data_IF_150413159316
#
_entry.id   IF_150413159316
#
_cell.length_a   1.000
_cell.length_b   1.000
_cell.length_c   1.000
_cell.angle_alpha   90.00
_cell.angle_beta   90.00
_cell.angle_gamma   90.00
#
_symmetry.space_group_name_H-M   'P 1'
#
loop_
_entity.id
_entity.type
_entity.pdbx_description
1 polymer ?
#
# COMPACT_ATOMS: atom_id res chain seq x y z
N UNK A 1 -3.44 -2.37 26.32
CA UNK A 1 -4.57 -2.91 25.32
C UNK A 1 -5.38 -1.45 25.14
N UNK A 2 -6.00 -0.95 25.99
CA UNK A 2 -6.39 0.05 25.54
C UNK A 2 -5.90 0.86 24.53
N UNK A 3 -4.36 1.00 24.33
CA UNK A 3 -4.28 1.86 23.77
C UNK A 3 -4.17 1.14 22.40
N UNK A 4 -4.14 0.26 22.19
CA UNK A 4 -4.55 -0.40 21.15
C UNK A 4 -6.20 -0.29 20.21
N UNK A 5 -7.35 -0.35 21.46
CA UNK A 5 -8.12 0.37 20.87
C UNK A 5 -8.51 1.55 20.54
N UNK A 6 -7.97 2.56 21.19
CA UNK A 6 -7.40 3.54 21.05
C UNK A 6 -7.03 4.38 19.80
N UNK A 7 -6.07 3.31 19.15
CA UNK A 7 -5.32 3.45 18.11
C UNK A 7 -6.12 3.33 16.73
N UNK A 8 -7.38 2.20 17.21
CA UNK A 8 -8.28 1.70 16.36
C UNK A 8 -8.86 3.01 15.85
N UNK A 9 -9.52 3.61 16.92
CA UNK A 9 -10.66 4.42 17.23
C UNK A 9 -9.99 5.88 16.43
N UNK A 10 -8.30 6.48 17.04
CA UNK A 10 -8.19 7.37 16.32
C UNK A 10 -7.84 6.81 14.87
N UNK A 11 -7.13 6.21 14.13
CA UNK A 11 -7.74 5.42 12.54
C UNK A 11 -8.92 6.04 12.36
N UNK A 12 -10.10 5.64 12.71
CA UNK A 12 -11.21 5.82 12.44
C UNK A 12 -11.48 7.25 11.98
N UNK A 13 -10.96 7.78 13.22
CA UNK A 13 -11.33 9.91 12.93
C UNK A 13 -10.39 10.40 12.29
N UNK A 14 -9.27 9.82 11.75
CA UNK A 14 -8.73 10.31 11.00
C UNK A 14 -8.09 9.57 9.39
N UNK A 15 -9.70 8.82 9.26
CA UNK A 15 -8.89 8.33 7.89
C UNK A 15 -8.97 8.60 6.97
N UNK A 16 -9.54 9.91 6.35
CA UNK A 16 -9.15 10.74 4.91
C UNK A 16 -7.59 11.07 4.94
N UNK A 17 -7.17 12.07 5.87
CA UNK A 17 -5.76 12.76 6.12
C UNK A 17 -5.14 11.23 6.19
N UNK A 18 -5.32 10.08 7.06
CA UNK A 18 -4.30 9.00 7.19
C UNK A 18 -4.07 8.64 6.31
N UNK A 19 -5.51 8.07 5.42
CA UNK A 19 -5.08 7.33 4.05
C UNK A 19 -4.22 8.15 2.81
N UNK A 20 -4.48 9.27 2.84
CA UNK A 20 -3.84 9.98 2.14
C UNK A 20 -2.38 10.36 2.49
N UNK A 21 -1.37 10.35 3.71
CA UNK A 21 -0.24 10.07 4.09
C UNK A 21 0.37 9.43 3.83
N UNK A 22 -0.52 8.00 3.88
CA UNK A 22 -0.03 6.60 3.45
C UNK A 22 0.43 6.09 2.19
N UNK A 23 -0.34 7.02 1.51
CA UNK A 23 -0.26 6.76 0.01
C UNK A 23 0.34 7.51 -0.66
N UNK A 24 0.53 8.61 -0.01
CA UNK A 24 1.83 9.72 -0.23
C UNK A 24 2.87 8.75 -0.04
N UNK A 25 3.33 8.09 1.46
CA UNK A 25 4.23 7.64 1.67
C UNK A 25 4.45 6.07 0.25
N UNK A 26 3.51 5.33 -0.40
CA UNK A 26 3.59 4.51 -0.67
C UNK A 26 3.96 4.55 -1.77
N UNK A 27 3.49 5.92 -2.61
CA UNK A 27 4.24 6.24 -3.86
C UNK A 27 5.63 6.50 -4.14
N UNK A 28 6.01 7.53 -3.37
CA UNK A 28 7.65 7.57 -2.78
C UNK A 28 8.46 6.54 -2.73
N UNK A 29 8.11 5.22 -1.68
CA UNK A 29 9.07 3.95 -1.95
C UNK A 29 8.81 3.20 -3.22
N UNK A 30 7.13 3.72 -3.83
CA UNK A 30 7.38 2.53 -5.05
C UNK A 30 8.57 3.20 -6.06
N UNK A 31 8.54 4.31 -5.70
CA UNK A 31 9.13 5.34 -7.04
C UNK A 31 10.97 5.19 -6.45
N UNK A 32 10.99 4.97 -5.54
CA UNK A 32 12.84 4.39 -5.03
C UNK A 32 12.98 2.98 -5.82
N UNK A 33 11.88 2.36 -5.28
CA UNK A 33 12.23 0.91 -5.35
C UNK A 33 12.03 1.11 -7.68
N UNK A 34 11.29 1.68 -8.15
CA UNK A 34 11.56 1.57 -9.20
C UNK A 34 12.68 2.08 -10.22
N UNK A 35 13.08 2.99 -9.23
CA UNK A 35 14.36 3.62 -9.77
C UNK A 35 15.54 2.70 -9.43
N UNK A 36 15.62 1.85 -8.27
CA UNK A 36 16.62 1.03 -8.32
C UNK A 36 16.58 -0.42 -8.84
N UNK A 37 15.50 -0.73 -9.31
CA UNK A 37 15.13 -2.02 -9.79
C UNK A 37 15.81 -1.58 -11.63
N UNK A 38 14.84 0.22 -12.07
CA UNK A 38 16.13 0.21 -13.47
C UNK A 38 17.19 0.13 -13.53
N UNK A 39 18.29 0.20 -12.34
CA UNK A 39 19.19 0.81 -12.73
C UNK A 39 20.25 -1.30 -12.58
N UNK A 40 19.20 -1.70 -12.20
CA UNK A 40 19.35 -3.54 -12.47
C UNK A 40 19.87 -3.97 -13.55
N UNK A 41 20.43 -4.88 -13.62
CA UNK A 41 19.82 -6.04 -15.11
C UNK A 41 18.61 -6.69 -15.05
N UNK A 42 18.37 -6.86 -16.40
CA UNK A 42 16.93 -7.07 -16.30
C UNK A 42 17.07 -9.45 -16.11
N UNK A 43 18.30 -9.20 -15.93
CA UNK A 43 18.40 -10.69 -15.87
C UNK A 43 19.00 -11.41 -14.22
N UNK A 44 19.27 -10.03 -13.91
CA UNK A 44 19.33 -10.39 -11.94
C UNK A 44 17.95 -11.16 -11.69
N UNK A 45 17.54 -11.90 -10.80
CA UNK A 45 16.28 -12.73 -10.08
C UNK A 45 16.57 -11.27 -8.56
N UNK A 46 15.11 -11.84 -8.40
CA UNK A 46 14.52 -10.97 -7.28
C UNK A 46 14.45 -12.71 -6.36
N UNK A 47 14.07 -12.08 -4.76
CA UNK A 47 13.59 -13.05 -4.42
C UNK A 47 12.27 -13.04 -3.98
N UNK A 48 11.84 -14.71 -4.10
CA UNK A 48 10.64 -14.47 -4.26
C UNK A 48 9.49 -13.83 -2.92
N UNK A 49 10.38 -14.15 -1.97
CA UNK A 49 9.49 -13.86 -1.12
C UNK A 49 8.89 -11.81 -1.29
N UNK A 50 10.32 -11.37 -1.72
CA UNK A 50 10.90 -9.88 -1.87
C UNK A 50 9.76 -9.74 -2.90
N UNK A 51 9.55 -10.35 -4.29
CA UNK A 51 8.70 -10.18 -5.39
C UNK A 51 7.17 -10.61 -5.12
N UNK A 52 6.87 -11.29 -3.87
CA UNK A 52 5.47 -11.46 -3.27
C UNK A 52 4.77 -10.59 -2.75
N UNK A 53 5.73 -9.70 -2.27
CA UNK A 53 5.17 -8.37 -1.41
C UNK A 53 4.34 -7.24 -2.44
N UNK A 54 5.67 -7.29 -3.31
CA UNK A 54 5.49 -6.15 -4.15
C UNK A 54 3.74 -6.42 -5.20
N UNK A 55 3.29 -7.92 -5.28
CA UNK A 55 2.64 -8.53 -5.50
C UNK A 55 1.34 -8.54 -5.16
N UNK A 56 1.58 -8.68 -3.26
CA UNK A 56 0.81 -8.06 -2.74
C UNK A 56 0.16 -6.86 -2.49
N UNK A 57 1.05 -6.01 -2.46
CA UNK A 57 1.04 -4.41 -2.66
C UNK A 57 -0.20 -4.26 -3.63
N UNK A 58 0.20 -4.82 -4.78
CA UNK A 58 -0.45 -4.09 -6.06
C UNK A 58 -2.12 -4.69 -5.83
N UNK A 59 -1.84 -6.17 -5.17
CA UNK A 59 -3.19 -6.21 -4.97
C UNK A 59 -4.37 -5.35 -4.02
N UNK A 60 -3.92 -5.28 -3.05
CA UNK A 60 -4.46 -4.21 -1.97
C UNK A 60 -4.70 -3.18 -2.71
N UNK A 61 -3.87 -2.17 -3.29
CA UNK A 61 -4.14 -1.10 -3.34
C UNK A 61 -5.07 -1.01 -4.62
N UNK A 62 -5.25 -1.82 -5.85
CA UNK A 62 -6.39 -2.09 -6.58
C UNK A 62 -7.65 -2.41 -5.92
N UNK A 63 -7.63 -3.48 -4.80
CA UNK A 63 -8.83 -3.82 -4.40
C UNK A 63 -9.48 -2.35 -3.28
N UNK A 64 -8.59 -1.64 -2.79
CA UNK A 64 -8.74 -0.38 -1.87
C UNK A 64 -9.37 0.58 -3.31
N UNK A 65 -9.01 0.86 -3.98
CA UNK A 65 -8.94 1.62 -5.27
C UNK A 65 -10.46 1.31 -5.51
N UNK A 66 -10.85 -0.13 -6.21
CA UNK A 66 -12.14 -0.38 -6.26
C UNK A 66 -12.97 -0.14 -5.19
N UNK A 67 -12.72 -0.21 -4.48
CA UNK A 67 -14.03 0.21 -3.06
C UNK A 67 -14.14 1.29 -3.13
N UNK A 68 -13.01 2.16 -3.00
CA UNK A 68 -13.49 3.96 -2.43
C UNK A 68 -14.38 4.39 -4.15
N UNK A 69 -13.99 4.12 -5.14
CA UNK A 69 -14.42 4.16 -6.34
C UNK A 69 -16.04 4.07 -6.72
N UNK A 70 -15.92 2.77 -6.31
CA UNK A 70 -17.34 1.75 -6.24
C UNK A 70 -17.72 1.62 -4.97
N UNK A 71 -18.26 2.11 -3.88
CA UNK A 71 -18.80 1.08 -2.73
C UNK A 71 -19.84 0.43 -2.62
N UNK A 72 -20.70 0.89 -3.60
CA UNK A 72 -21.85 0.05 -4.18
C UNK A 72 -21.72 -1.23 -4.05
N UNK A 73 -20.79 -1.62 -5.10
CA UNK A 73 -20.11 -2.83 -5.11
C UNK A 73 -19.67 -3.53 -4.35
N UNK A 74 -19.24 -3.10 -2.99
CA UNK A 74 -18.62 -4.00 -1.83
C UNK A 74 -19.39 -4.34 -0.97
N UNK A 75 -21.07 -3.87 -1.34
CA UNK A 75 -21.63 -4.43 -0.05
C UNK A 75 -21.82 -6.05 -0.36
#
# INVERSE_FOLDING_TARGET
MIKLKELLKEDGHTDVPSAIRKLKTSIEDANEIMNKLNSMSEEESLPSWWSDKITLSANYLNKARDYILNPKEMK
#
